data_IF_659851040269
#
_entry.id   IF_659851040269
#
_cell.length_a   1.000
_cell.length_b   1.000
_cell.length_c   1.000
_cell.angle_alpha   90.00
_cell.angle_beta   90.00
_cell.angle_gamma   90.00
#
_symmetry.space_group_name_H-M   'P 1'
#
loop_
_entity.id
_entity.type
_entity.pdbx_description
1 polymer ?
#
# COMPACT_ATOMS: atom_id res chain seq x y z
N UNK A 1 -7.73 -20.68 5.90
CA UNK A 1 -7.93 -19.14 6.05
C UNK A 1 -9.43 -19.57 5.34
N UNK A 2 -10.26 -20.55 5.20
CA UNK A 2 -11.57 -20.54 4.72
C UNK A 2 -12.13 -20.27 5.98
N UNK A 3 -11.72 -20.77 7.27
CA UNK A 3 -12.66 -20.30 8.78
C UNK A 3 -12.18 -18.94 9.18
N UNK A 4 -11.64 -18.74 9.04
CA UNK A 4 -11.01 -16.96 9.77
C UNK A 4 -12.29 -16.33 8.62
N UNK A 5 -12.60 -16.54 6.93
CA UNK A 5 -13.06 -15.65 6.25
C UNK A 5 -14.58 -15.95 6.71
N UNK A 6 -14.98 -17.37 7.25
CA UNK A 6 -16.28 -17.83 7.59
C UNK A 6 -16.52 -16.82 8.74
N UNK A 7 -15.91 -16.76 10.11
CA UNK A 7 -15.32 -16.06 10.88
C UNK A 7 -15.57 -14.37 11.04
N UNK A 8 -14.78 -13.85 10.26
CA UNK A 8 -15.05 -12.45 9.57
C UNK A 8 -16.72 -11.88 8.67
N UNK A 9 -17.12 -12.95 7.82
CA UNK A 9 -18.32 -12.77 7.27
C UNK A 9 -19.33 -12.47 8.51
N UNK A 10 -19.24 -13.57 9.35
CA UNK A 10 -20.31 -13.06 10.22
C UNK A 10 -20.07 -12.14 11.33
N UNK A 11 -18.81 -11.92 11.37
CA UNK A 11 -18.67 -10.67 12.25
C UNK A 11 -18.74 -9.64 11.23
N UNK A 12 -18.72 -9.22 10.22
CA UNK A 12 -19.49 -8.10 9.47
C UNK A 12 -20.61 -8.20 9.08
N UNK A 13 -21.64 -9.07 9.86
CA UNK A 13 -22.88 -8.80 9.71
C UNK A 13 -23.65 -7.91 10.92
N UNK A 14 -22.62 -7.73 12.14
CA UNK A 14 -23.43 -7.26 13.49
C UNK A 14 -22.39 -5.36 13.36
N UNK A 15 -21.40 -5.25 11.87
CA UNK A 15 -20.54 -4.47 11.92
C UNK A 15 -21.06 -3.36 10.21
N UNK A 16 -21.92 -3.35 10.57
CA UNK A 16 -22.22 -2.94 9.20
C UNK A 16 -21.98 -3.29 7.64
N UNK A 17 -21.14 -4.72 7.88
CA UNK A 17 -20.35 -4.92 6.86
C UNK A 17 -18.81 -4.12 6.64
N UNK A 18 -18.71 -3.69 7.66
CA UNK A 18 -16.99 -3.51 7.96
C UNK A 18 -15.94 -4.50 8.39
N UNK A 19 -14.50 -4.51 7.98
CA UNK A 19 -13.94 -5.11 8.43
C UNK A 19 -13.14 -4.17 9.63
N UNK A 20 -12.84 -4.28 10.57
CA UNK A 20 -12.38 -3.94 11.67
C UNK A 20 -11.11 -4.18 11.96
N UNK A 21 -9.87 -3.55 12.82
CA UNK A 21 -8.73 -4.28 13.31
C UNK A 21 -8.47 -4.98 14.09
N UNK A 22 -9.77 -4.82 15.25
CA UNK A 22 -9.76 -6.45 15.95
C UNK A 22 -10.76 -6.94 16.15
N UNK A 23 -10.67 -8.31 16.54
CA UNK A 23 -11.89 -9.44 16.56
C UNK A 23 -11.83 -10.03 18.02
N UNK A 24 -12.94 -10.49 18.40
CA UNK A 24 -13.15 -10.60 19.22
C UNK A 24 -12.55 -12.87 19.27
N UNK A 25 -11.91 -13.45 20.55
CA UNK A 25 -11.56 -14.27 20.29
C UNK A 25 -12.50 -15.80 20.32
N UNK A 26 -13.54 -15.38 20.90
CA UNK A 26 -14.34 -16.44 21.28
C UNK A 26 -16.18 -16.82 20.53
N UNK A 27 -16.46 -15.30 19.59
CA UNK A 27 -17.34 -15.49 19.02
C UNK A 27 -17.45 -14.62 17.57
N UNK A 28 -18.22 -14.98 16.57
CA UNK A 28 -17.79 -13.47 15.56
C UNK A 28 -18.32 -12.37 15.80
N UNK A 29 -17.19 -11.58 16.00
CA UNK A 29 -17.28 -10.05 16.28
C UNK A 29 -16.32 -8.95 16.49
N UNK A 30 -16.47 -7.86 16.16
CA UNK A 30 -15.47 -6.80 16.55
C UNK A 30 -15.37 -6.39 17.75
N UNK A 31 -13.84 -6.13 18.13
CA UNK A 31 -13.97 -4.91 19.68
C UNK A 31 -13.82 -4.20 19.51
N UNK A 32 -13.73 -3.27 18.30
CA UNK A 32 -13.51 -1.78 18.34
C UNK A 32 -14.21 -1.26 16.98
N UNK A 33 -14.68 0.08 16.67
CA UNK A 33 -14.83 0.77 15.09
C UNK A 33 -13.69 1.61 14.44
N UNK A 34 -12.72 0.65 14.03
CA UNK A 34 -11.43 1.52 13.51
C UNK A 34 -11.42 0.85 12.32
N UNK A 35 -11.46 1.07 11.21
CA UNK A 35 -11.31 0.50 10.10
C UNK A 35 -10.13 1.20 9.10
N UNK A 36 -9.05 0.47 8.79
CA UNK A 36 -7.59 1.16 8.18
C UNK A 36 -6.81 0.44 7.42
N UNK A 37 -6.70 1.19 5.82
CA UNK A 37 -6.19 0.18 4.69
C UNK A 37 -4.55 0.51 5.36
N UNK A 38 -3.96 1.06 6.58
CA UNK A 38 -2.42 1.07 7.07
C UNK A 38 -2.41 -0.17 7.92
N UNK A 39 -1.14 -0.10 8.87
CA UNK A 39 -0.92 -1.00 10.03
C UNK A 39 -2.10 -1.18 10.63
N UNK A 40 -2.05 -2.54 10.83
CA UNK A 40 -3.61 -3.87 11.50
C UNK A 40 -4.09 -4.37 10.24
N UNK A 41 -4.96 -3.55 9.33
CA UNK A 41 -5.53 -3.37 8.52
C UNK A 41 -5.09 -3.44 6.90
N UNK A 42 -3.83 -3.24 6.66
CA UNK A 42 -3.75 -3.04 5.33
C UNK A 42 -3.69 -4.59 4.24
N UNK A 43 -2.87 -5.20 4.68
CA UNK A 43 -2.40 -6.88 3.18
C UNK A 43 -3.61 -7.70 3.87
N UNK A 44 -4.76 -7.57 5.22
CA UNK A 44 -5.81 -8.12 4.75
C UNK A 44 -6.58 -7.75 3.56
N UNK A 45 -6.73 -6.98 3.20
CA UNK A 45 -7.47 -6.50 1.36
C UNK A 45 -6.66 -6.75 0.54
N UNK A 46 -5.47 -6.70 0.91
CA UNK A 46 -4.59 -6.90 -0.09
C UNK A 46 -4.24 -8.49 -0.64
N UNK A 47 -4.62 -9.42 0.31
CA UNK A 47 -4.81 -10.99 -0.01
C UNK A 47 -6.09 -11.02 -0.26
N UNK A 48 -7.08 -10.52 0.25
CA UNK A 48 -8.47 -10.89 -0.45
C UNK A 48 -8.40 -10.71 -2.54
N UNK A 49 -7.57 -9.75 -2.33
CA UNK A 49 -7.65 -9.19 -4.48
C UNK A 49 -6.60 -10.33 -4.79
N UNK A 50 -5.30 -10.43 -4.02
CA UNK A 50 -4.27 -11.74 -4.35
C UNK A 50 -4.96 -12.95 -4.24
N UNK A 51 -5.59 -13.43 -3.07
CA UNK A 51 -5.63 -15.04 -3.38
C UNK A 51 -6.99 -15.09 -4.49
N UNK A 52 -7.88 -14.38 -4.91
CA UNK A 52 -8.36 -14.62 -6.24
C UNK A 52 -7.41 -14.57 -7.45
N UNK A 53 -6.57 -13.77 -7.53
CA UNK A 53 -5.46 -13.77 -8.66
C UNK A 53 -5.04 -15.23 -8.26
N UNK A 54 -4.10 -15.40 -7.18
CA UNK A 54 -3.67 -17.05 -7.00
C UNK A 54 -3.81 -17.86 -7.34
N UNK A 55 -5.56 -18.20 -7.40
CA UNK A 55 -6.40 -19.31 -7.78
C UNK A 55 -6.93 -18.88 -8.92
N UNK A 56 -6.18 -18.36 -10.18
CA UNK A 56 -6.87 -17.92 -11.44
C UNK A 56 -8.93 -17.75 -11.18
N UNK A 57 -8.46 -16.93 -10.15
CA UNK A 57 -9.56 -15.87 -10.10
C UNK A 57 -10.82 -16.97 -10.15
N UNK A 58 -10.78 -18.34 -9.15
CA UNK A 58 -11.46 -19.07 -8.73
C UNK A 58 -12.21 -18.74 -7.24
N UNK A 59 -11.74 -18.22 -6.83
CA UNK A 59 -11.90 -17.77 -5.28
C UNK A 59 -12.86 -16.51 -5.36
N UNK A 60 -14.52 -17.22 -5.74
CA UNK A 60 -15.34 -16.46 -5.70
C UNK A 60 -15.46 -15.41 -4.60
N UNK A 61 -15.33 -16.23 -3.10
CA UNK A 61 -15.45 -15.42 -1.88
C UNK A 61 -14.57 -14.36 -1.74
N UNK A 62 -12.95 -14.45 -1.98
CA UNK A 62 -12.47 -13.32 -1.78
C UNK A 62 -12.52 -11.94 -3.19
N UNK A 63 -12.95 -12.26 -3.77
CA UNK A 63 -13.25 -10.76 -4.64
C UNK A 63 -14.82 -10.33 -4.33
N UNK A 64 -15.57 -11.09 -3.99
CA UNK A 64 -16.88 -10.46 -3.12
C UNK A 64 -16.34 -9.65 -2.36
N UNK A 65 -15.74 -10.31 -1.12
CA UNK A 65 -14.78 -9.71 0.22
C UNK A 65 -14.68 -8.56 -0.34
N UNK A 66 -13.34 -8.42 -1.43
CA UNK A 66 -12.55 -6.96 -1.71
C UNK A 66 -13.41 -6.21 -2.32
N UNK A 67 -14.68 -6.26 -3.25
CA UNK A 67 -15.78 -5.35 -3.80
C UNK A 67 -16.37 -4.97 -2.64
N UNK A 68 -16.97 -5.46 -1.41
CA UNK A 68 -17.21 -5.01 -0.54
C UNK A 68 -16.69 -4.13 0.09
N UNK A 69 -15.55 -4.60 0.94
CA UNK A 69 -13.85 -3.59 1.18
C UNK A 69 -14.18 -2.17 0.61
N UNK A 70 -14.51 -2.16 -0.48
CA UNK A 70 -14.25 -0.90 -1.13
C UNK A 70 -15.18 0.20 -1.58
N UNK A 71 -16.01 -0.74 -1.64
CA UNK A 71 -17.40 0.20 -1.24
C UNK A 71 -17.97 0.39 0.32
N UNK A 72 -17.14 -0.29 0.97
CA UNK A 72 -16.68 0.50 2.22
C UNK A 72 -15.87 1.71 2.63
N UNK A 73 -15.18 1.62 1.85
CA UNK A 73 -14.18 2.70 1.91
C UNK A 73 -14.31 3.97 1.37
N UNK A 74 -15.57 3.39 0.13
CA UNK A 74 -16.70 4.97 -0.24
C UNK A 74 -17.14 5.31 0.72
N UNK A 75 -18.16 4.50 1.33
CA UNK A 75 -19.32 4.74 2.47
C UNK A 75 -18.58 5.23 3.56
N UNK A 76 -17.50 5.03 4.29
CA UNK A 76 -16.57 5.74 5.36
C UNK A 76 -15.94 7.09 4.54
N UNK A 77 -15.74 7.02 3.51
CA UNK A 77 -15.35 8.55 2.89
C UNK A 77 -13.79 8.46 3.18
N UNK A 78 -13.10 7.30 3.39
CA UNK A 78 -11.35 7.11 3.68
C UNK A 78 -10.64 7.51 2.45
N UNK A 79 -11.38 7.71 1.06
CA UNK A 79 -10.71 8.20 0.16
C UNK A 79 -11.16 9.47 -0.08
N UNK A 80 -10.15 10.35 0.20
CA UNK A 80 -10.40 11.76 0.12
C UNK A 80 -9.59 13.12 -0.66
N UNK A 81 -10.00 14.16 -0.95
CA UNK A 81 -8.97 14.82 -1.68
C UNK A 81 -8.65 15.81 -0.92
N UNK A 82 -7.49 16.09 -1.10
CA UNK A 82 -7.47 17.43 0.17
C UNK A 82 -7.52 18.80 -0.87
N UNK A 83 -7.33 19.92 0.13
CA UNK A 83 -7.59 21.08 -0.31
C UNK A 83 -6.74 21.51 -1.65
N UNK A 84 -5.62 20.84 -1.49
CA UNK A 84 -4.76 21.17 -2.70
C UNK A 84 -4.79 20.20 -3.81
N UNK A 85 -5.80 19.50 -3.76
CA UNK A 85 -5.95 18.71 -4.91
C UNK A 85 -5.32 16.59 -4.76
N UNK A 86 -4.67 16.43 -3.73
CA UNK A 86 -3.91 15.72 -3.43
C UNK A 86 -4.81 14.26 -3.10
N UNK A 87 -5.27 13.03 -4.07
CA UNK A 87 -6.12 11.95 -3.34
C UNK A 87 -5.58 11.23 -2.53
N UNK A 88 -5.87 10.93 -0.88
CA UNK A 88 -5.11 10.03 0.10
C UNK A 88 -6.18 9.33 0.67
N UNK A 89 -5.22 8.24 1.21
CA UNK A 89 -6.65 7.46 1.80
C UNK A 89 -6.65 7.03 3.43
N UNK A 90 -7.31 7.77 3.73
CA UNK A 90 -7.68 7.78 6.05
C UNK A 90 -8.00 6.45 6.35
N UNK A 91 -7.68 6.88 7.69
CA UNK A 91 -8.30 5.88 8.57
C UNK A 91 -10.09 6.15 8.88
N UNK A 92 -10.58 5.27 9.24
CA UNK A 92 -12.22 5.32 9.36
C UNK A 92 -11.90 5.30 11.09
N UNK A 93 -12.58 6.09 12.43
CA UNK A 93 -12.35 6.26 13.99
C UNK A 93 -14.48 6.27 13.78
N UNK A 94 -14.93 5.49 14.53
CA UNK A 94 -16.41 5.34 15.05
C UNK A 94 -17.28 6.33 13.55
N UNK A 95 -16.73 5.53 12.22
CA UNK A 95 -17.30 6.35 11.20
C UNK A 95 -16.81 7.17 10.62
N UNK A 96 -15.61 8.07 11.20
CA UNK A 96 -15.39 9.50 10.75
C UNK A 96 -14.29 8.96 10.18
N UNK A 97 -14.04 9.43 8.90
CA UNK A 97 -12.84 9.42 8.31
C UNK A 97 -11.72 10.53 8.81
N UNK A 98 -10.08 10.26 8.86
CA UNK A 98 -9.30 11.05 9.26
C UNK A 98 -8.66 11.76 8.37
N UNK A 99 -7.64 12.88 8.39
CA UNK A 99 -6.56 13.50 7.72
C UNK A 99 -5.25 13.46 7.51
N UNK A 100 -5.06 11.88 7.65
CA UNK A 100 -3.89 11.28 7.92
C UNK A 100 -3.60 10.23 6.98
N UNK A 101 -2.24 9.94 6.36
CA UNK A 101 -2.21 8.70 5.77
C UNK A 101 -0.92 8.50 6.61
N UNK A 102 -0.20 6.81 6.36
CA UNK A 102 0.76 6.15 6.96
C UNK A 102 1.43 5.88 5.57
N UNK A 103 2.78 5.53 5.30
CA UNK A 103 3.47 5.21 4.11
C UNK A 103 3.18 3.51 3.98
N UNK A 104 2.45 2.80 4.74
CA UNK A 104 1.76 1.72 4.68
C UNK A 104 0.49 1.62 3.76
N UNK A 105 -0.23 2.73 3.76
CA UNK A 105 -1.08 2.69 2.88
C UNK A 105 -0.59 3.32 1.30
N UNK A 106 0.18 3.19 1.29
CA UNK A 106 0.84 3.39 0.01
C UNK A 106 0.86 2.65 -0.85
N UNK A 107 0.91 1.26 -0.45
CA UNK A 107 0.81 -0.11 -1.42
C UNK A 107 -0.79 -0.07 -2.08
N UNK A 108 -1.70 0.91 -1.38
CA UNK A 108 -3.57 0.78 -1.59
C UNK A 108 -3.05 1.04 -3.42
N UNK A 109 -2.11 1.73 -4.05
CA UNK A 109 -1.47 2.36 -5.21
C UNK A 109 -1.98 1.35 -6.34
N UNK A 110 -0.96 0.61 -5.73
CA UNK A 110 -0.43 -0.83 -6.55
C UNK A 110 -1.69 -1.99 -6.63
N UNK A 111 -2.40 -1.77 -5.03
CA UNK A 111 -3.69 -2.63 -4.95
C UNK A 111 -4.93 -2.30 -5.60
N UNK A 112 -5.11 -0.66 -6.11
CA UNK A 112 -6.50 -0.63 -6.64
C UNK A 112 -6.04 -0.84 -8.21
N UNK A 113 -4.95 -0.30 -8.79
CA UNK A 113 -4.06 -1.09 -10.05
C UNK A 113 -4.31 -2.09 -10.49
N UNK A 114 -4.07 -2.69 -9.90
CA UNK A 114 -4.33 -4.48 -10.03
C UNK A 114 -5.13 -4.92 -9.90
N UNK A 115 -6.57 -4.32 -9.08
CA UNK A 115 -8.06 -5.38 -8.70
C UNK A 115 -8.29 -3.96 -10.01
N UNK A 116 -8.17 -3.61 -10.48
CA UNK A 116 -9.14 -2.41 -11.61
C UNK A 116 -9.42 -3.63 -12.74
N UNK A 117 -10.48 -3.08 -13.49
CA UNK A 117 -10.81 -4.23 -14.43
C UNK A 117 -10.36 -3.73 -15.69
N UNK A 118 -10.05 -2.29 -16.22
CA UNK A 118 -9.49 -2.05 -17.28
C UNK A 118 -8.19 -1.24 -16.79
N UNK A 119 -6.83 -1.34 -17.66
CA UNK A 119 -5.49 -0.81 -17.13
C UNK A 119 -5.44 0.61 -17.20
N UNK A 120 -5.93 1.47 -17.02
CA UNK A 120 -6.51 2.74 -17.82
C UNK A 120 -7.57 3.44 -17.02
N UNK A 121 -7.02 4.96 -17.66
CA UNK A 121 -7.58 5.87 -16.21
C UNK A 121 -9.38 6.02 -16.57
N UNK A 122 -10.34 5.48 -17.29
CA UNK A 122 -11.41 5.03 -17.48
C UNK A 122 -12.14 4.10 -16.02
N UNK A 123 -11.28 3.24 -15.94
CA UNK A 123 -11.51 2.56 -14.26
C UNK A 123 -11.03 3.31 -13.43
N UNK A 124 -12.47 3.76 -12.46
CA UNK A 124 -11.90 4.67 -11.35
C UNK A 124 -11.25 4.06 -10.59
N UNK A 125 -11.19 2.59 -10.79
CA UNK A 125 -10.05 1.99 -9.14
C UNK A 125 -8.49 2.09 -9.60
N UNK A 126 -8.72 2.05 -10.98
CA UNK A 126 -6.76 2.67 -11.57
C UNK A 126 -6.91 3.72 -11.79
N UNK A 127 -7.40 4.70 -11.68
CA UNK A 127 -7.18 6.10 -11.56
C UNK A 127 -7.12 6.40 -10.12
N UNK A 128 -7.91 6.36 -9.05
CA UNK A 128 -7.76 6.74 -7.44
C UNK A 128 -6.17 5.44 -7.71
N UNK A 129 -5.90 4.45 -7.93
CA UNK A 129 -4.55 4.12 -7.62
C UNK A 129 -3.45 4.90 -8.07
N UNK A 130 -3.55 5.79 -9.37
CA UNK A 130 -2.61 6.20 -9.98
C UNK A 130 -2.55 7.51 -9.07
N UNK A 131 -3.69 8.42 -9.16
CA UNK A 131 -3.63 9.50 -8.43
C UNK A 131 -2.78 9.62 -6.34
N UNK A 132 -3.49 8.09 -5.67
CA UNK A 132 -2.77 7.79 -4.63
C UNK A 132 -1.12 7.91 -4.56
N UNK A 133 -0.72 6.80 -5.83
CA UNK A 133 0.49 7.00 -6.09
C UNK A 133 1.06 8.27 -6.23
N UNK A 134 1.00 8.91 -7.31
CA UNK A 134 1.30 10.55 -6.81
C UNK A 134 1.29 11.04 -5.89
N UNK A 135 0.46 10.86 -4.64
CA UNK A 135 0.25 11.52 -3.47
C UNK A 135 2.07 11.18 -3.04
N UNK A 136 2.05 9.62 -2.81
CA UNK A 136 2.48 9.11 -2.10
C UNK A 136 4.29 9.56 -2.60
N UNK A 137 4.41 9.99 -3.74
CA UNK A 137 5.81 10.06 -4.76
C UNK A 137 5.44 11.85 -4.01
N UNK A 138 4.41 12.55 -3.71
CA UNK A 138 4.67 14.39 -3.76
C UNK A 138 4.79 14.43 -1.64
N UNK A 139 4.41 13.05 -1.09
CA UNK A 139 5.20 12.90 1.11
C UNK A 139 6.68 12.61 0.12
N UNK A 140 7.24 12.10 -0.48
CA UNK A 140 8.66 11.75 -0.76
C UNK A 140 9.63 13.14 -1.29
N UNK A 141 8.85 13.67 -2.32
CA UNK A 141 9.47 15.38 -2.79
C UNK A 141 9.40 16.34 -1.93
N UNK A 142 8.21 16.22 -1.37
CA UNK A 142 8.61 17.05 0.14
C UNK A 142 9.63 17.01 1.30
N UNK A 143 10.33 16.12 1.14
CA UNK A 143 10.99 15.72 2.40
C UNK A 143 12.75 16.62 1.43
N UNK A 144 13.21 16.82 2.31
CA UNK A 144 15.25 17.55 2.45
C UNK A 144 15.72 16.05 1.87
N UNK A 145 15.54 14.77 2.01
CA UNK A 145 16.05 13.58 1.83
C UNK A 145 15.94 13.12 0.54
N UNK A 146 14.38 13.07 0.39
CA UNK A 146 13.59 12.49 -1.17
C UNK A 146 13.44 11.47 -0.51
N UNK A 147 13.03 11.09 0.60
CA UNK A 147 12.36 9.67 1.50
C UNK A 147 11.14 9.98 2.00
N UNK A 148 10.34 9.02 1.66
CA UNK A 148 9.01 9.72 2.22
C UNK A 148 8.81 9.30 4.04
N UNK A 149 8.41 10.08 4.82
CA UNK A 149 7.75 9.94 5.88
C UNK A 149 7.06 8.65 6.39
N UNK A 150 6.75 8.01 7.61
CA UNK A 150 6.15 7.36 7.61
C UNK A 150 4.74 7.56 8.56
N UNK A 151 4.45 8.75 8.45
CA UNK A 151 2.44 9.05 8.04
C UNK A 151 2.88 10.86 7.68
N UNK A 152 2.35 11.27 7.09
CA UNK A 152 1.75 12.52 6.62
C UNK A 152 0.60 12.99 6.37
N UNK A 153 0.21 14.05 6.51
CA UNK A 153 -1.37 15.15 7.21
C UNK A 153 -1.91 15.75 6.14
N UNK A 154 -3.03 16.11 6.08
CA UNK A 154 -3.90 16.36 4.90
C UNK A 154 -5.03 17.56 5.67
N UNK A 155 -4.39 18.92 6.06
CA UNK A 155 -5.15 19.96 6.46
C UNK A 155 -5.63 20.94 5.16
N UNK A 156 -6.00 22.53 5.07
CA UNK A 156 -6.32 23.37 4.90
C UNK A 156 -5.10 23.54 4.30
N UNK A 157 -3.91 23.72 5.23
CA UNK A 157 -2.60 24.06 4.67
C UNK A 157 -1.32 23.60 4.85
N UNK A 158 -1.70 22.01 5.05
CA UNK A 158 -0.51 21.02 5.28
C UNK A 158 -1.34 20.27 3.94
N UNK A 159 -0.71 19.25 2.91
CA UNK A 159 -0.93 18.32 1.84
C UNK A 159 0.51 17.62 1.71
N UNK A 160 0.12 16.22 2.09
CA UNK A 160 1.08 15.21 2.15
C UNK A 160 2.43 15.24 3.15
N UNK A 161 2.68 16.50 4.02
CA UNK A 161 3.89 16.48 5.18
C UNK A 161 3.34 15.97 6.47
N UNK A 162 5.39 15.14 7.45
CA UNK A 162 4.95 15.04 8.46
C UNK A 162 5.32 15.99 8.95
N UNK A 163 4.29 16.22 10.11
CA UNK A 163 3.72 16.71 11.30
C UNK A 163 4.62 16.49 12.91
N UNK A 164 4.06 15.60 13.04
CA UNK A 164 4.96 14.64 14.26
C UNK A 164 5.98 14.73 14.36
N UNK A 165 7.17 14.36 15.55
CA UNK A 165 8.59 14.12 15.64
C UNK A 165 8.74 12.21 14.81
N UNK A 166 7.50 11.31 15.55
CA UNK A 166 7.72 10.18 15.54
C UNK A 166 7.22 9.81 13.82
N UNK A 167 6.17 10.96 13.34
CA UNK A 167 5.75 10.74 11.74
C UNK A 167 7.35 11.05 10.92
N UNK A 168 8.06 11.50 11.29
CA UNK A 168 9.48 12.18 10.01
C UNK A 168 10.04 10.90 10.19
N UNK A 169 10.09 9.64 10.72
CA UNK A 169 10.97 8.34 10.65
C UNK A 169 10.71 7.94 9.00
N UNK A 170 11.52 7.14 8.53
CA UNK A 170 11.87 5.90 7.17
C UNK A 170 12.60 5.36 7.88
N UNK A 171 11.80 3.74 7.56
CA UNK A 171 11.94 2.47 7.94
C UNK A 171 12.62 1.84 7.11
N UNK A 172 13.15 2.40 5.71
CA UNK A 172 13.45 1.91 4.10
C UNK A 172 12.45 0.87 3.53
N UNK A 173 11.05 1.55 3.83
CA UNK A 173 9.82 0.70 3.59
C UNK A 173 9.57 0.63 2.23
N UNK A 174 8.93 -0.74 1.36
CA UNK A 174 8.65 -0.78 0.60
C UNK A 174 7.40 0.00 -0.68
N UNK A 175 6.26 0.38 0.42
CA UNK A 175 5.01 0.42 -0.15
C UNK A 175 4.79 1.31 -1.25
N UNK A 176 5.87 2.58 -1.39
CA UNK A 176 5.99 3.65 -2.58
C UNK A 176 6.20 2.66 -3.75
N UNK A 177 7.38 2.41 -3.40
CA UNK A 177 8.06 1.58 -4.55
C UNK A 177 7.41 0.30 -5.08
N UNK A 178 6.65 -0.24 -4.32
CA UNK A 178 5.63 -1.21 -4.66
C UNK A 178 4.52 -0.73 -5.70
N UNK A 179 4.11 0.38 -5.23
CA UNK A 179 3.06 0.89 -6.29
C UNK A 179 3.55 1.59 -7.24
N UNK A 180 5.07 2.23 -7.68
CA UNK A 180 5.40 2.29 -8.79
C UNK A 180 5.82 1.21 -9.82
N UNK A 181 6.12 -0.08 -8.83
CA UNK A 181 6.04 -1.44 -9.71
C UNK A 181 5.16 -1.73 -10.49
N UNK A 182 3.85 -1.57 -9.84
CA UNK A 182 2.35 -2.04 -10.94
C UNK A 182 2.21 -1.04 -11.65
N UNK A 183 2.49 0.12 -10.99
CA UNK A 183 1.93 1.69 -12.42
C UNK A 183 3.25 1.05 -13.78
N UNK A 184 4.05 1.26 -13.39
CA UNK A 184 5.28 0.73 -14.65
C UNK A 184 4.85 -0.13 -15.08
N UNK A 185 4.14 -1.76 -14.60
CA UNK A 185 4.19 -3.25 -15.15
C UNK A 185 2.67 -2.59 -16.25
N UNK A 186 1.80 -1.77 -15.55
CA UNK A 186 0.97 -1.47 -16.41
C UNK A 186 0.45 -0.45 -17.60
N UNK A 187 1.38 0.58 -17.32
CA UNK A 187 1.25 2.11 -17.74
C UNK A 187 2.17 2.18 -19.02
N UNK A 188 3.30 1.39 -18.81
CA UNK A 188 4.46 1.45 -19.04
C UNK A 188 5.19 3.50 -19.45
N UNK A 189 4.80 3.94 -18.62
CA UNK A 189 4.61 5.97 -18.14
C UNK A 189 6.33 5.72 -18.12
N UNK A 190 6.95 6.59 -18.31
CA UNK A 190 8.73 6.50 -17.75
C UNK A 190 8.75 7.10 -16.52
N UNK A 191 7.47 8.30 -16.30
CA UNK A 191 7.74 8.52 -15.07
C UNK A 191 8.30 7.61 -13.48
N UNK A 192 7.20 6.82 -13.62
CA UNK A 192 7.73 5.45 -12.66
C UNK A 192 9.05 5.06 -12.66
N UNK A 193 9.78 5.01 -13.35
CA UNK A 193 11.21 5.10 -13.55
C UNK A 193 11.78 5.87 -13.46
N UNK A 194 11.61 7.17 -13.57
CA UNK A 194 12.06 8.27 -12.50
C UNK A 194 12.30 8.36 -11.59
N UNK A 195 10.47 8.19 -10.46
CA UNK A 195 10.92 8.07 -9.58
C UNK A 195 11.33 7.36 -8.75
N UNK A 196 11.21 5.95 -9.16
CA UNK A 196 11.80 5.25 -8.59
C UNK A 196 13.33 5.00 -8.32
N UNK A 197 14.08 5.80 -9.60
CA UNK A 197 15.75 5.79 -9.52
C UNK A 197 15.50 7.35 -8.33
N UNK A 198 15.00 7.99 -8.56
CA UNK A 198 14.89 9.40 -7.49
C UNK A 198 14.89 8.43 -5.93
N UNK A 199 14.10 7.21 -6.04
CA UNK A 199 14.41 6.79 -4.13
C UNK A 199 16.02 5.83 -4.24
N UNK A 200 16.20 5.46 -5.32
CA UNK A 200 17.37 5.15 -5.21
C UNK A 200 18.46 5.87 -4.98
N UNK A 201 18.48 6.92 -5.63
CA UNK A 201 19.69 7.88 -5.32
C UNK A 201 19.37 8.48 -3.26
N UNK A 202 17.99 8.35 -3.15
CA UNK A 202 18.16 9.16 -2.17
C UNK A 202 18.09 8.28 -1.09
N UNK A 203 18.35 6.47 -1.16
CA UNK A 203 18.97 5.41 -0.61
C UNK A 203 20.41 5.51 -0.70
N UNK A 204 20.85 5.89 -1.33
CA UNK A 204 22.55 5.61 -1.29
C UNK A 204 23.06 6.91 -0.63
N UNK A 205 22.89 7.98 -1.14
CA UNK A 205 23.15 9.14 -0.23
C UNK A 205 22.88 9.19 1.25
N UNK A 206 21.48 8.99 1.71
CA UNK A 206 21.26 9.22 3.02
C UNK A 206 21.21 8.05 3.86
N UNK A 207 21.05 6.71 3.69
CA UNK A 207 20.56 5.53 4.08
C UNK A 207 22.08 4.60 3.87
N UNK A 208 22.75 4.39 3.46
CA UNK A 208 23.71 3.86 2.76
C UNK A 208 25.00 3.70 3.96
N UNK A 209 25.30 2.99 4.69
CA UNK A 209 26.77 3.04 5.36
C UNK A 209 27.71 1.83 5.15
N UNK A 210 29.10 1.69 5.99
CA UNK A 210 29.61 0.87 5.54
C UNK A 210 29.45 -0.46 5.29
N UNK A 211 28.39 -0.89 5.96
CA UNK A 211 28.13 -2.41 6.03
C UNK A 211 26.56 -2.86 6.03
N UNK A 212 25.68 -1.79 4.85
CA UNK A 212 24.43 -2.08 4.74
C UNK A 212 23.59 -0.76 4.66
N UNK A 213 22.18 -0.54 4.60
CA UNK A 213 21.51 0.61 4.62
C UNK A 213 20.60 0.59 6.73
N UNK A 214 20.74 1.80 6.59
CA UNK A 214 19.57 2.18 7.98
C UNK A 214 18.48 2.74 7.96
N UNK A 215 17.41 3.03 8.45
CA UNK A 215 16.40 3.81 8.12
C UNK A 215 16.48 5.71 8.79
N UNK A 216 15.88 6.11 8.92
CA UNK A 216 16.21 7.41 9.46
C UNK A 216 15.29 8.29 10.29
N UNK A 217 15.35 8.32 11.19
CA UNK A 217 15.24 9.11 11.97
C UNK A 217 13.68 10.61 11.75
N UNK A 218 14.57 11.10 10.80
CA UNK A 218 14.08 12.32 10.44
C UNK A 218 14.25 12.70 8.93
N UNK A 219 13.30 12.32 8.10
CA UNK A 219 13.47 12.69 6.84
C UNK A 219 13.71 14.15 5.96
N UNK A 220 13.45 15.14 7.13
CA UNK A 220 13.65 16.52 6.52
C UNK A 220 14.82 16.79 7.17
N UNK A 221 15.85 16.31 7.85
CA UNK A 221 17.21 16.74 7.98
C UNK A 221 17.88 16.38 6.41
N UNK A 222 18.83 17.30 6.33
CA UNK A 222 19.74 17.51 5.14
C UNK A 222 20.91 15.91 5.79
N UNK A 223 21.25 15.47 7.05
CA UNK A 223 22.10 15.43 6.94
C UNK A 223 21.10 14.32 8.51
N UNK A 224 20.36 12.95 8.41
CA UNK A 224 19.26 12.58 9.08
C UNK A 224 20.52 11.55 9.99
N UNK A 225 20.09 11.70 11.38
CA UNK A 225 20.50 10.80 12.25
C UNK A 225 19.70 9.07 11.90
N UNK A 226 20.88 7.77 11.69
CA UNK A 226 20.31 6.94 11.93
C UNK A 226 19.74 5.91 13.23
N UNK A 227 19.09 5.12 12.43
CA UNK A 227 18.30 4.24 13.28
C UNK A 227 18.90 2.99 13.61
N UNK A 228 19.78 2.76 12.89
CA UNK A 228 21.24 1.46 13.37
C UNK A 228 19.99 0.28 13.21
N UNK A 229 19.27 0.50 11.94
CA UNK A 229 18.37 -1.14 11.92
C UNK A 229 18.55 -1.11 10.15
N UNK A 230 18.77 -2.12 9.60
CA UNK A 230 18.42 -2.58 8.60
C UNK A 230 17.32 -3.69 8.74
N UNK A 231 16.04 -3.37 8.13
CA UNK A 231 14.90 -3.97 8.21
C UNK A 231 15.18 -4.89 7.08
N UNK A 232 14.36 -6.38 7.07
CA UNK A 232 14.86 -7.34 6.25
C UNK A 232 14.15 -6.93 5.24
N UNK A 233 13.02 -6.44 5.12
CA UNK A 233 11.73 -5.87 3.63
C UNK A 233 12.94 -5.14 2.62
N UNK A 234 14.07 -4.68 3.73
CA UNK A 234 14.63 -3.96 2.22
C UNK A 234 15.47 -4.36 1.07
N UNK A 235 15.62 -5.88 1.58
CA UNK A 235 16.50 -6.33 0.68
C UNK A 235 15.27 -7.61 0.07
N UNK A 236 14.05 -7.79 0.82
CA UNK A 236 12.90 -8.73 0.38
C UNK A 236 12.04 -8.03 -0.93
N UNK A 237 11.74 -6.61 0.06
CA UNK A 237 10.97 -5.90 -0.83
C UNK A 237 11.29 -4.70 -1.80
N UNK A 238 11.89 -3.52 -0.95
CA UNK A 238 12.31 -2.43 -1.69
C UNK A 238 13.26 -2.92 -2.72
N UNK A 239 14.53 -3.41 -2.56
CA UNK A 239 15.74 -3.44 -3.35
C UNK A 239 14.90 -4.43 -4.66
N UNK A 240 13.74 -5.47 -4.16
CA UNK A 240 13.14 -6.55 -5.10
C UNK A 240 12.41 -5.40 -6.40
N UNK A 241 11.30 -5.11 -6.09
CA UNK A 241 10.35 -4.03 -6.66
C UNK A 241 11.43 -2.64 -7.22
N UNK A 242 12.64 -2.24 -6.90
CA UNK A 242 13.22 -1.79 -7.76
C UNK A 242 14.24 -2.25 -8.88
N UNK A 243 14.88 -3.21 -8.57
CA UNK A 243 15.02 -4.38 -9.23
C UNK A 243 13.99 -4.77 -10.95
N UNK A 244 12.90 -4.97 -10.58
CA UNK A 244 12.02 -5.38 -11.45
C UNK A 244 11.23 -4.19 -12.01
N UNK A 245 11.22 -3.08 -11.45
CA UNK A 245 10.82 -1.76 -12.09
C UNK A 245 11.92 -1.67 -13.63
N UNK A 246 12.99 -2.00 -13.43
CA UNK A 246 14.01 -1.88 -14.32
C UNK A 246 14.45 -2.68 -15.60
N UNK A 247 13.29 -3.92 -14.68
CA UNK A 247 14.09 -4.78 -15.56
C UNK A 247 12.88 -4.84 -17.23
N UNK A 248 12.89 -5.98 -17.71
CA UNK A 248 11.75 -6.37 -18.79
C UNK A 248 10.82 -6.76 -18.28
N UNK A 249 9.37 -7.15 -18.57
CA UNK A 249 8.50 -7.77 -18.32
C UNK A 249 8.15 -8.83 -18.03
N UNK A 250 8.89 -9.68 -18.65
CA UNK A 250 9.03 -11.77 -19.00
C UNK A 250 9.93 -11.72 -17.46
N UNK A 251 10.18 -10.50 -16.82
CA UNK A 251 11.15 -10.89 -15.18
C UNK A 251 9.63 -11.23 -14.38
N UNK A 252 9.33 -12.03 -13.43
CA UNK A 252 8.10 -12.42 -12.96
C UNK A 252 7.24 -11.48 -13.55
N UNK A 253 6.00 -12.13 -14.80
CA UNK A 253 5.01 -11.49 -14.82
C UNK A 253 4.45 -11.34 -14.22
N UNK A 254 2.85 -10.79 -14.46
CA UNK A 254 1.89 -10.42 -13.44
C UNK A 254 0.96 -11.42 -13.97
N UNK A 255 0.66 -12.10 -14.73
CA UNK A 255 -0.10 -13.03 -15.47
C UNK A 255 0.07 -14.80 -14.90
N UNK A 256 1.13 -14.67 -14.17
CA UNK A 256 2.36 -16.25 -14.00
C UNK A 256 1.94 -15.80 -12.49
N UNK A 257 2.34 -15.04 -11.63
CA UNK A 257 3.01 -14.69 -10.74
C UNK A 257 2.00 -13.76 -9.85
N UNK A 258 2.00 -13.99 -8.42
CA UNK A 258 1.28 -13.20 -7.50
C UNK A 258 2.03 -12.84 -6.36
N UNK A 259 2.67 -11.97 -6.05
CA UNK A 259 3.91 -11.08 -5.12
C UNK A 259 2.74 -11.34 -3.60
N UNK A 260 3.22 -11.42 -3.18
CA UNK A 260 2.39 -11.69 -1.54
C UNK A 260 2.74 -10.38 -0.73
N UNK A 261 2.19 -9.97 0.20
CA UNK A 261 2.71 -8.38 1.23
C UNK A 261 4.57 -8.80 1.59
N UNK A 262 5.29 -9.75 1.30
CA UNK A 262 6.59 -9.31 1.38
C UNK A 262 7.32 -9.38 0.47
N UNK A 263 6.47 -8.64 -0.63
CA UNK A 263 6.98 -9.64 -2.51
C UNK A 263 7.85 -10.61 -2.85
N UNK A 264 7.52 -11.69 -2.19
CA UNK A 264 7.84 -13.07 -2.35
C UNK A 264 6.53 -14.00 -3.57
N UNK A 265 7.31 -13.95 -4.43
CA UNK A 265 6.46 -14.67 -6.03
C UNK A 265 5.74 -15.59 -5.63
N UNK A 266 4.40 -16.09 -5.76
CA UNK A 266 3.72 -17.49 -5.44
C UNK A 266 3.08 -17.74 -6.88
N UNK A 267 3.23 -18.63 -7.52
CA UNK A 267 2.56 -19.24 -8.98
C UNK A 267 1.00 -18.96 -8.65
N UNK A 268 0.88 -18.46 -10.21
CA UNK A 268 -1.08 -18.41 -10.03
C UNK A 268 -1.22 -20.21 -10.19
N UNK A 269 -2.25 -20.75 -9.65
CA UNK A 269 -2.78 -21.75 -10.01
C UNK A 269 -3.69 -21.65 -10.98
N UNK A 270 -3.36 -22.97 -12.12
CA UNK A 270 -3.90 -22.37 -13.31
C UNK A 270 -5.00 -23.96 -12.82
N UNK A 271 -6.39 -23.78 -13.65
CA UNK A 271 -7.79 -24.32 -13.88
C UNK A 271 -7.33 -26.07 -13.95
N UNK A 272 -7.28 -26.71 -12.97
CA UNK A 272 -7.40 -28.17 -13.53
C UNK A 272 -8.22 -28.32 -14.65
N UNK A 273 -7.62 -28.75 -15.72
CA UNK A 273 -8.31 -29.27 -16.70
C UNK A 273 -8.67 -30.44 -16.55
N UNK A 274 -10.30 -30.63 -15.98
CA UNK A 274 -11.24 -31.51 -15.73
C UNK A 274 -11.20 -32.59 -17.08
#
# INVERSE_FOLDING_TARGET
VHRIRNYLVEASKTANGEFRTHIQRDQPGFCNRHVTVSGEGDSFFEYLLKEWIRTDHQDVQAIELYNKSLTTFDRLRMIRTSAKGSVYLTDSQHGSPGQSMSHLACFAGGMFALGAETKDESDKWFKRGKDLTQTCRKSYAQTETGLGPESFVFTDSIDAVAVSGNAKFYYLRPETVESYFYMWRFTHDPIYRKYAWDVVQALEKHCRVNSGYSGLRNVNDSNPELDDVQQSYFIAETLKYLYLIFCDDSVLPLDRWVFNTEAHPFPIIPRSTA
#
